data_IF_155839135074
#
_entry.id   IF_155839135074
#
_cell.length_a   1.000
_cell.length_b   1.000
_cell.length_c   1.000
_cell.angle_alpha   90.00
_cell.angle_beta   90.00
_cell.angle_gamma   90.00
#
_symmetry.space_group_name_H-M   'P 1'
#
loop_
_entity.id
_entity.type
_entity.pdbx_description
1 polymer ?
#
# COMPACT_ATOMS: atom_id res chain seq x y z
N UNK A 1 -13.16 0.88 33.70
CA UNK A 1 -11.84 1.61 33.55
C UNK A 1 -12.19 0.64 31.67
N UNK A 2 -12.36 2.30 30.50
CA UNK A 2 -12.06 1.49 29.10
C UNK A 2 -10.85 1.44 28.98
N UNK A 3 -10.14 0.07 28.69
CA UNK A 3 -9.15 -0.18 28.11
C UNK A 3 -9.54 0.24 26.52
N UNK A 4 -8.21 1.09 26.36
CA UNK A 4 -8.62 2.09 24.80
C UNK A 4 -9.03 0.69 24.10
N UNK A 5 -10.43 1.28 23.23
CA UNK A 5 -10.88 0.42 21.82
C UNK A 5 -9.66 0.20 20.92
N UNK A 6 -8.38 -0.45 20.61
CA UNK A 6 -7.16 -0.21 19.60
C UNK A 6 -8.14 -0.36 18.03
N UNK A 7 -8.36 0.85 17.97
CA UNK A 7 -8.89 1.38 16.83
C UNK A 7 -8.21 0.02 15.42
N UNK A 8 -8.08 -0.92 15.08
CA UNK A 8 -7.79 -1.48 14.23
C UNK A 8 -7.75 -0.88 13.10
N UNK A 9 -7.10 -0.08 12.51
CA UNK A 9 -6.82 1.41 12.07
C UNK A 9 -6.77 0.28 10.62
N UNK A 10 -8.07 -0.01 10.61
CA UNK A 10 -8.10 -1.20 9.15
C UNK A 10 -8.33 0.21 8.17
N UNK A 11 -6.90 0.85 7.27
CA UNK A 11 -7.66 2.16 6.50
C UNK A 11 -7.42 1.17 5.33
N UNK A 12 -8.40 0.95 4.94
CA UNK A 12 -8.58 0.55 3.42
C UNK A 12 -8.48 1.75 2.55
N UNK A 13 -7.26 2.08 1.90
CA UNK A 13 -7.09 3.03 1.31
C UNK A 13 -6.90 2.88 -0.50
N UNK A 14 -7.23 3.28 -1.57
CA UNK A 14 -7.10 3.13 -2.84
C UNK A 14 -6.65 4.77 -3.38
N UNK A 15 -6.18 4.78 -4.10
CA UNK A 15 -5.38 6.24 -4.67
C UNK A 15 -4.71 5.91 -5.97
N UNK A 16 -5.10 6.49 -6.70
CA UNK A 16 -5.03 6.55 -8.40
C UNK A 16 -4.37 7.78 -8.88
N UNK A 17 -3.70 7.68 -10.06
CA UNK A 17 -2.99 8.90 -10.72
C UNK A 17 -3.54 9.25 -11.20
N UNK A 18 -3.57 10.38 -12.29
CA UNK A 18 -4.23 11.40 -12.94
C UNK A 18 -4.86 10.61 -13.99
N UNK A 19 -4.30 9.10 -14.66
CA UNK A 19 -4.70 8.58 -15.70
C UNK A 19 -6.06 7.60 -15.16
N UNK A 20 -6.03 7.20 -13.93
CA UNK A 20 -6.90 6.38 -13.42
C UNK A 20 -6.49 4.72 -12.73
N UNK A 21 -4.67 5.07 -12.87
CA UNK A 21 -4.07 3.68 -12.69
C UNK A 21 -3.87 3.58 -11.07
N UNK A 22 -4.18 2.69 -10.18
CA UNK A 22 -3.79 2.25 -8.94
C UNK A 22 -2.53 2.60 -8.94
N UNK A 23 -1.68 3.71 -7.90
CA UNK A 23 -0.95 3.94 -7.56
C UNK A 23 -0.50 3.46 -6.01
N UNK A 24 -1.59 3.29 -5.01
CA UNK A 24 -1.25 2.85 -3.59
C UNK A 24 -2.35 2.02 -2.81
N UNK A 25 -1.93 1.11 -2.50
CA UNK A 25 -3.21 0.33 -1.96
C UNK A 25 -3.57 0.13 -0.66
N UNK A 26 -4.32 0.12 0.37
CA UNK A 26 -3.74 0.04 1.93
C UNK A 26 -4.88 -0.85 2.22
N UNK A 27 -4.46 -2.34 2.33
CA UNK A 27 -6.01 -3.37 3.21
C UNK A 27 -5.90 -3.34 4.96
N UNK A 28 -6.99 -3.64 5.05
CA UNK A 28 -7.29 -4.03 6.81
C UNK A 28 -6.51 -4.73 7.10
N UNK A 29 -5.64 -5.68 6.65
CA UNK A 29 -4.29 -6.13 7.20
C UNK A 29 -3.20 -5.24 7.64
N UNK A 30 -3.27 -4.02 7.31
CA UNK A 30 -1.83 -3.32 7.38
C UNK A 30 -0.90 -3.63 6.16
N UNK A 31 -0.98 -4.48 5.20
CA UNK A 31 -0.62 -4.46 4.02
C UNK A 31 -0.85 -2.63 2.98
N UNK A 32 0.48 -2.62 2.33
CA UNK A 32 0.42 -1.47 1.89
C UNK A 32 1.19 -1.86 0.33
N UNK A 33 0.22 -2.19 -0.74
CA UNK A 33 0.87 -2.27 -1.97
C UNK A 33 1.06 -0.62 -2.61
N UNK A 34 2.40 -0.27 -3.42
CA UNK A 34 2.71 0.51 -4.00
C UNK A 34 3.06 0.31 -5.23
N UNK A 35 2.37 1.20 -6.46
CA UNK A 35 2.16 0.58 -7.99
C UNK A 35 3.21 1.82 -8.70
N UNK A 36 3.83 1.98 -9.48
CA UNK A 36 4.80 3.16 -10.09
C UNK A 36 4.01 2.36 -11.74
N UNK A 37 4.12 3.44 -12.54
CA UNK A 37 3.63 3.27 -14.04
C UNK A 37 4.53 4.30 -15.29
N UNK A 38 4.60 3.91 -16.04
CA UNK A 38 5.12 4.92 -17.01
C UNK A 38 3.95 5.68 -17.72
N UNK A 39 4.26 6.70 -18.96
CA UNK A 39 3.59 7.91 -19.15
C UNK A 39 2.65 7.01 -20.36
N UNK A 40 2.21 5.49 -20.51
CA UNK A 40 1.74 4.61 -21.30
C UNK A 40 1.26 3.49 -20.50
N UNK A 41 0.70 3.91 -18.84
CA UNK A 41 -0.04 3.28 -18.44
C UNK A 41 1.13 1.51 -17.92
N UNK A 42 1.95 1.31 -18.15
CA UNK A 42 2.76 0.23 -17.88
C UNK A 42 3.07 0.37 -16.63
N UNK A 43 2.81 -0.76 -15.49
CA UNK A 43 3.55 -1.05 -14.34
C UNK A 43 4.98 -1.14 -14.30
N UNK A 44 5.67 -0.20 -14.29
CA UNK A 44 7.18 -0.28 -13.78
C UNK A 44 7.88 -1.08 -12.41
N UNK A 45 7.30 -0.45 -11.37
CA UNK A 45 7.06 -1.39 -10.21
C UNK A 45 5.98 -1.69 -9.19
N UNK A 46 6.38 -2.73 -8.22
CA UNK A 46 5.47 -2.69 -7.66
C UNK A 46 5.89 -3.50 -6.03
N UNK A 47 5.70 -2.46 -5.06
CA UNK A 47 6.02 -3.19 -4.14
C UNK A 47 5.80 -3.36 -3.05
N UNK A 48 5.37 -4.54 -2.02
CA UNK A 48 4.32 -4.35 -0.97
C UNK A 48 5.21 -4.25 0.33
N UNK A 49 3.96 -4.36 1.40
CA UNK A 49 5.05 -3.60 2.58
C UNK A 49 3.70 -3.72 3.38
N UNK A 50 4.34 -3.99 5.10
CA UNK A 50 3.51 -4.75 5.75
C UNK A 50 3.79 -3.55 6.66
N UNK A 51 2.85 -3.01 7.51
CA UNK A 51 3.14 -2.22 8.21
C UNK A 51 2.27 -3.20 10.15
N UNK A 52 3.17 -3.87 10.67
CA UNK A 52 2.82 -4.88 12.10
C UNK A 52 3.40 -3.74 13.28
N UNK A 53 2.43 -2.67 13.51
CA UNK A 53 2.45 -1.89 14.00
C UNK A 53 3.09 -0.90 13.89
N UNK A 54 4.51 -0.45 14.97
CA UNK A 54 5.34 1.05 14.23
C UNK A 54 6.18 0.64 12.94
N UNK A 55 6.14 -0.58 13.18
CA UNK A 55 7.44 -0.92 11.90
C UNK A 55 6.60 -1.21 10.41
N UNK A 56 7.35 -0.86 9.33
CA UNK A 56 6.74 -1.24 8.16
C UNK A 56 8.19 -1.93 7.64
N UNK A 57 7.70 -3.28 7.10
CA UNK A 57 8.38 -3.90 6.48
C UNK A 57 8.75 -4.20 5.36
N UNK A 58 9.17 -4.08 4.17
CA UNK A 58 9.24 -4.55 2.93
C UNK A 58 9.59 -5.95 3.06
N UNK A 59 7.91 -6.59 2.20
CA UNK A 59 8.01 -7.78 2.09
C UNK A 59 8.05 -8.11 0.60
N UNK A 60 7.85 -7.83 -0.48
CA UNK A 60 7.83 -7.68 -2.20
C UNK A 60 8.32 -6.45 -2.55
N UNK A 61 9.25 -6.33 -3.49
CA UNK A 61 9.58 -5.34 -4.40
C UNK A 61 10.43 -5.60 -6.05
N UNK A 62 9.25 -5.57 -7.22
CA UNK A 62 9.87 -6.05 -8.19
C UNK A 62 9.48 -4.89 -9.22
N UNK A 63 10.64 -4.55 -9.92
CA UNK A 63 11.19 -3.63 -11.21
C UNK A 63 11.16 -3.53 -12.27
N UNK A 64 10.36 -3.38 -13.17
CA UNK A 64 11.29 -3.45 -14.74
C UNK A 64 12.26 -2.76 -14.79
N UNK A 65 13.23 -3.39 -15.77
CA UNK A 65 14.29 -2.96 -16.17
C UNK A 65 14.30 -1.71 -17.32
#
# INVERSE_FOLDING_TARGET
MPAILTILQSDLTHQYDQLGNLRKKVNSAGVVDLYTYDNQGRKLSHTQQKTKGTQHQILTSYMTP
#
